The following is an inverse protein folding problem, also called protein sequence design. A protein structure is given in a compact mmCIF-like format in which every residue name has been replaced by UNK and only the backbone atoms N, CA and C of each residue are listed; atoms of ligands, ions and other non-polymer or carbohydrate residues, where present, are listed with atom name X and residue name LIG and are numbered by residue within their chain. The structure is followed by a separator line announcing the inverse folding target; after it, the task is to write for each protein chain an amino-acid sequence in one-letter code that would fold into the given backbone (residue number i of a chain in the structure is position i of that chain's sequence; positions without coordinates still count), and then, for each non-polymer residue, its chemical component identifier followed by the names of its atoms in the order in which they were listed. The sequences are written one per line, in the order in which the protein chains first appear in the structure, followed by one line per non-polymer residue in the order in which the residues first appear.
data_IF_511835802776
#
_entry.id   IF_511835802776
#
_cell.length_a   1.000
_cell.length_b   1.000
_cell.length_c   1.000
_cell.angle_alpha   90.00
_cell.angle_beta   90.00
_cell.angle_gamma   90.00
#
_symmetry.space_group_name_H-M   'P 1'
#
loop_
_entity.id
_entity.type
_entity.pdbx_description
1 polymer ?
#
# COMPACT_ATOMS: atom_id res chain seq x y z
N UNK A 1 28.97 4.95 -21.00
CA UNK A 1 27.76 4.01 -20.29
C UNK A 1 26.85 4.85 -19.49
N UNK A 2 25.44 5.11 -19.94
CA UNK A 2 25.02 5.84 -18.85
C UNK A 2 24.62 4.95 -18.06
N UNK A 3 24.96 5.28 -16.40
CA UNK A 3 24.20 4.79 -15.64
C UNK A 3 22.59 5.31 -15.15
N UNK A 4 21.92 4.77 -15.81
CA UNK A 4 20.32 5.34 -15.24
C UNK A 4 19.91 4.73 -14.04
N UNK A 5 20.54 5.42 -13.21
CA UNK A 5 20.25 4.98 -11.15
C UNK A 5 18.76 5.06 -11.44
N UNK A 6 17.59 4.15 -11.24
CA UNK A 6 16.35 4.38 -11.84
C UNK A 6 15.90 3.66 -10.48
N UNK A 7 16.36 4.77 -9.10
CA UNK A 7 15.99 5.32 -7.80
C UNK A 7 14.59 5.45 -7.82
N UNK A 8 13.14 4.51 -8.17
CA UNK A 8 11.19 4.66 -8.17
C UNK A 8 10.76 4.34 -8.18
N UNK A 9 10.93 3.30 -8.03
CA UNK A 9 10.63 1.41 -7.41
C UNK A 9 10.84 1.22 -5.60
N UNK A 10 11.14 1.94 -5.12
CA UNK A 10 11.72 1.36 -4.07
C UNK A 10 10.98 0.91 -2.58
N UNK A 11 9.82 1.92 -3.10
CA UNK A 11 8.65 2.20 -2.03
C UNK A 11 7.99 1.18 -2.30
N UNK A 12 7.48 0.94 -3.52
CA UNK A 12 6.65 -0.67 -3.81
C UNK A 12 6.90 -1.70 -3.47
N UNK A 13 8.04 -1.63 -3.83
CA UNK A 13 9.24 -3.12 -3.44
C UNK A 13 9.16 -3.23 -1.74
N UNK A 14 9.49 -2.28 -0.96
CA UNK A 14 10.05 -2.14 0.58
C UNK A 14 8.50 -2.67 1.03
N UNK A 15 7.41 -1.65 0.26
CA UNK A 15 5.97 -2.05 0.84
C UNK A 15 5.88 -3.81 0.82
N UNK A 16 6.03 -4.43 -0.25
CA UNK A 16 6.08 -5.79 -0.67
C UNK A 16 6.41 -6.40 0.09
N UNK A 17 8.15 -6.61 0.50
CA UNK A 17 8.80 -7.09 1.48
C UNK A 17 8.45 -8.02 2.57
N UNK A 18 7.51 -6.34 3.06
CA UNK A 18 6.76 -6.62 4.62
C UNK A 18 5.14 -6.92 4.45
N UNK A 19 4.81 -7.19 3.57
CA UNK A 19 3.70 -6.92 3.07
C UNK A 19 3.08 -8.78 3.22
N UNK A 20 2.17 -9.36 3.26
CA UNK A 20 1.70 -10.56 3.41
C UNK A 20 1.62 -10.78 1.52
N UNK A 21 1.59 -11.73 1.17
CA UNK A 21 1.17 -12.58 -0.58
C UNK A 21 0.16 -11.65 -0.76
N UNK A 22 -0.99 -12.00 -0.16
CA UNK A 22 -2.38 -11.25 -0.52
C UNK A 22 -2.48 -9.99 -0.83
N UNK A 23 -1.51 -9.21 -0.14
CA UNK A 23 -1.84 -7.72 0.58
C UNK A 23 -0.55 -7.38 -0.76
N UNK A 24 0.03 -7.81 -1.51
CA UNK A 24 1.35 -7.76 -2.58
C UNK A 24 0.54 -7.91 -4.29
N UNK A 25 -0.84 -8.79 -3.65
CA UNK A 25 -1.65 -8.90 -4.92
C UNK A 25 -2.00 -7.58 -5.06
N UNK A 26 -3.08 -7.36 -3.91
CA UNK A 26 -3.58 -5.96 -3.78
C UNK A 26 -2.80 -4.65 -4.27
N UNK A 27 -1.53 -4.46 -3.81
CA UNK A 27 -0.73 -3.40 -4.21
C UNK A 27 -0.59 -3.56 -6.03
N UNK A 28 -0.54 -4.38 -6.39
CA UNK A 28 -0.36 -5.06 -7.64
C UNK A 28 -1.62 -4.66 -8.62
N UNK A 29 -2.70 -4.63 -8.12
CA UNK A 29 -3.74 -4.71 -8.49
C UNK A 29 -3.98 -3.01 -8.76
N UNK A 30 -4.37 -2.62 -7.47
CA UNK A 30 -4.08 -0.95 -7.73
C UNK A 30 -3.01 -0.19 -8.06
N UNK A 31 -2.11 -1.07 -8.91
CA UNK A 31 -0.94 -0.45 -9.77
C UNK A 31 -1.22 -0.77 -10.58
N UNK A 32 -1.69 0.68 -11.55
CA UNK A 32 -2.18 1.00 -12.91
C UNK A 32 -1.48 2.53 -13.39
N UNK A 33 -0.93 2.42 -14.57
CA UNK A 33 -0.27 3.53 -15.18
C UNK A 33 0.89 4.14 -14.25
N UNK A 34 1.25 3.14 -13.69
CA UNK A 34 3.03 4.00 -12.86
C UNK A 34 2.08 5.02 -11.43
N UNK A 35 0.97 4.65 -11.17
CA UNK A 35 0.37 5.36 -10.29
C UNK A 35 -0.33 3.44 -9.33
N UNK A 36 -0.24 4.05 -7.84
CA UNK A 36 -0.91 3.42 -6.99
C UNK A 36 -2.24 3.96 -6.67
N UNK A 37 -3.06 3.17 -6.67
CA UNK A 37 -4.55 3.76 -6.68
C UNK A 37 -4.62 5.11 -6.76
N UNK A 38 -4.18 5.63 -7.14
CA UNK A 38 -4.59 6.86 -8.01
C UNK A 38 -3.79 7.88 -7.64
N UNK A 39 -2.55 7.57 -6.79
CA UNK A 39 -1.56 8.35 -6.45
C UNK A 39 -0.25 7.87 -6.83
N UNK A 40 1.02 8.88 -7.16
CA UNK A 40 2.29 9.09 -7.64
C UNK A 40 2.90 7.73 -6.63
N UNK A 41 3.71 7.06 -7.04
CA UNK A 41 4.10 5.87 -6.87
C UNK A 41 5.29 6.18 -5.75
N UNK A 42 6.01 7.49 -5.63
CA UNK A 42 6.43 8.03 -4.43
C UNK A 42 5.62 8.51 -3.24
N UNK A 43 4.41 8.78 -3.79
CA UNK A 43 3.46 9.77 -3.32
C UNK A 43 2.86 8.81 -1.74
N UNK A 44 3.55 8.78 -0.76
CA UNK A 44 3.19 7.88 0.89
C UNK A 44 1.79 8.38 1.28
N UNK A 45 1.89 10.01 1.16
CA UNK A 45 0.96 10.41 1.99
C UNK A 45 -0.45 10.40 0.93
N UNK A 46 -0.59 10.12 -0.14
CA UNK A 46 -1.75 10.28 -1.11
C UNK A 46 -2.03 8.52 -0.86
N UNK A 47 -1.20 8.15 -0.71
CA UNK A 47 -1.68 6.21 -0.89
C UNK A 47 -2.27 6.08 0.41
N UNK A 48 -1.90 6.68 1.41
CA UNK A 48 -2.68 6.36 2.75
C UNK A 48 -4.07 6.87 3.19
N UNK A 49 -3.99 8.39 2.17
CA UNK A 49 -5.69 8.77 2.15
C UNK A 49 -6.57 8.02 1.00
N UNK A 50 -5.80 7.28 0.21
CA UNK A 50 -6.76 6.41 -0.41
C UNK A 50 -6.67 4.91 -0.17
N UNK A 51 -6.43 5.05 1.14
CA UNK A 51 -6.29 3.32 1.85
C UNK A 51 -7.18 2.73 1.76
N UNK A 52 -8.78 2.99 1.39
CA UNK A 52 -10.22 2.70 1.15
C UNK A 52 -9.86 1.07 0.04
N UNK A 53 -9.21 1.22 -0.64
CA UNK A 53 -9.12 0.82 -2.24
C UNK A 53 -7.98 -0.59 -1.22
N UNK A 54 -6.88 -0.24 -0.86
CA UNK A 54 -6.15 -1.10 -0.37
C UNK A 54 -7.13 -2.05 0.55
N UNK A 55 -7.48 -1.61 1.65
CA UNK A 55 -8.92 -2.11 2.31
C UNK A 55 -9.77 -3.19 1.83
N UNK A 56 -10.53 -2.43 1.05
CA UNK A 56 -11.37 -3.39 0.10
C UNK A 56 -10.86 -4.46 -0.80
N UNK A 57 -9.60 -4.81 -1.45
CA UNK A 57 -8.89 -5.61 -1.53
C UNK A 57 -8.54 -6.67 -0.61
N UNK A 58 -8.04 -5.75 0.53
CA UNK A 58 -7.83 -7.12 1.79
C UNK A 58 -8.76 -7.60 2.41
N UNK A 59 -9.93 -7.71 2.75
CA UNK A 59 -11.34 -7.91 3.01
C UNK A 59 -11.42 -8.90 2.16
N UNK A 60 -11.19 -8.79 0.75
CA UNK A 60 -11.82 -9.73 -0.07
C UNK A 60 -10.88 -10.95 -0.55
N UNK A 61 -9.42 -10.67 -0.17
CA UNK A 61 -8.48 -11.83 -0.74
C UNK A 61 -7.42 -12.11 0.70
N UNK A 62 -7.30 -11.12 1.88
CA UNK A 62 -6.48 -11.68 2.52
C UNK A 62 -7.30 -12.41 4.16
N UNK A 63 -6.54 -12.82 4.92
CA UNK A 63 -7.21 -13.69 5.84
C UNK A 63 -7.15 -12.30 6.92
N UNK A 64 -7.96 -12.77 8.23
CA UNK A 64 -8.11 -11.71 9.19
C UNK A 64 -6.83 -11.43 9.56
N UNK A 65 -5.60 -12.27 9.56
CA UNK A 65 -4.78 -12.66 10.22
C UNK A 65 -3.63 -11.52 9.45
N UNK A 66 -4.00 -11.90 8.26
CA UNK A 66 -2.70 -11.04 6.81
C UNK A 66 -3.53 -9.53 6.89
N UNK A 67 -4.95 -9.39 7.03
CA UNK A 67 -5.31 -8.09 7.27
C UNK A 67 -4.75 -7.23 8.19
N UNK A 68 -5.01 -7.68 9.75
CA UNK A 68 -4.31 -7.24 10.84
C UNK A 68 -2.69 -6.74 10.52
N UNK A 69 -2.42 -7.49 10.19
CA UNK A 69 -0.42 -7.47 9.46
C UNK A 69 -0.41 -6.34 8.80
N UNK A 70 -0.97 -6.09 7.89
CA UNK A 70 -1.22 -5.04 6.41
C UNK A 70 -1.37 -4.04 7.24
N UNK A 71 -2.83 -3.51 7.97
CA UNK A 71 -2.84 -2.72 8.40
C UNK A 71 -2.26 -2.12 9.80
N UNK A 72 -1.88 -2.89 10.20
CA UNK A 72 -0.42 -2.64 11.55
C UNK A 72 0.54 -1.83 10.83
N UNK A 73 0.96 -2.52 9.72
CA UNK A 73 2.21 -1.70 8.61
C UNK A 73 1.85 -0.40 7.97
N UNK A 74 0.78 -0.38 7.05
CA UNK A 74 0.29 1.00 7.02
C UNK A 74 0.25 1.85 7.93
N UNK A 75 -0.63 1.42 8.84
CA UNK A 75 -0.47 2.68 9.87
C UNK A 75 0.58 3.09 10.33
N UNK A 76 1.36 2.20 10.67
CA UNK A 76 3.13 2.64 11.33
C UNK A 76 3.78 3.84 10.07
N UNK A 77 3.55 3.67 8.39
CA UNK A 77 4.00 4.04 7.94
C UNK A 77 3.13 5.40 7.20
N UNK A 78 1.62 5.32 7.60
CA UNK A 78 1.21 6.61 7.79
C UNK A 78 0.76 7.65 8.23
N UNK A 79 1.52 6.88 9.44
CA UNK A 79 1.39 8.00 10.64
C UNK A 79 2.80 8.92 10.20
N UNK A 80 3.76 7.83 9.86
CA UNK A 80 5.27 8.55 9.87
C UNK A 80 5.31 9.25 8.54
N UNK A 81 4.17 9.22 7.64
CA UNK A 81 3.83 10.34 6.76
C UNK A 81 2.98 11.53 7.13
N UNK A 82 2.62 11.58 8.44
CA UNK A 82 1.80 12.46 8.75
C UNK A 82 0.17 12.52 8.75
N UNK A 83 -0.10 11.11 7.99
CA UNK A 83 -1.57 11.05 7.68
C UNK A 83 -1.94 9.49 8.66
N UNK A 84 -3.18 10.19 9.55
CA UNK A 84 -3.68 9.16 10.18
C UNK A 84 -4.55 7.86 9.40
N UNK A 85 -4.54 6.67 9.89
CA UNK A 85 -5.31 5.60 8.96
C UNK A 85 -6.15 4.58 10.02
N UNK A 86 -7.32 4.53 9.76
CA UNK A 86 -8.01 3.68 10.74
C UNK A 86 -7.40 2.18 10.99
N UNK A 87 -7.24 1.80 12.61
CA UNK A 87 -6.41 0.84 12.51
C UNK A 87 -7.33 -0.67 12.08
N UNK A 88 -8.62 -0.68 10.89
CA UNK A 88 -8.99 -1.72 11.09
C UNK A 88 -9.15 -1.54 9.52
N UNK A 89 -9.65 -2.86 8.50
CA UNK A 89 -9.77 -3.05 7.24
C UNK A 89 -10.99 -2.51 7.46
N UNK A 90 -11.66 -1.14 7.01
CA UNK A 90 -12.73 -0.56 6.16
C UNK A 90 -12.55 -0.43 5.15
N UNK A 91 -13.48 -1.18 4.93
CA UNK A 91 -13.94 -0.82 2.77
C UNK A 91 -15.05 -0.10 2.86
N UNK A 92 -15.03 1.04 2.35
CA UNK A 92 -16.54 2.06 2.57
C UNK A 92 -16.79 1.88 0.51
N UNK A 93 -17.24 1.45 0.23
CA UNK A 93 -17.32 1.44 -1.02
C UNK A 93 -18.53 3.06 -1.46
#
# INVERSE_FOLDING_TARGET
MKAVLVISALFAAVLAQNLPSCAQTCVNQLTQNNQIAGCAQADAACICRNNSQFACCLSRTCSKADQDASVSYANNLCVKNGVAVPSSVVCRG
#
